data_IF_042088036120
#
_entry.id   IF_042088036120
#
_cell.length_a   1.000
_cell.length_b   1.000
_cell.length_c   1.000
_cell.angle_alpha   90.00
_cell.angle_beta   90.00
_cell.angle_gamma   90.00
#
_symmetry.space_group_name_H-M   'P 1'
#
loop_
_entity.id
_entity.type
_entity.pdbx_description
1 polymer ?
#
# COMPACT_ATOMS: atom_id res chain seq x y z
N UNK A 1 -2.58 2.17 -16.20
CA UNK A 1 -3.69 1.86 -14.53
C UNK A 1 -1.82 2.13 -14.11
N UNK A 2 -1.69 2.89 -12.93
CA UNK A 2 -0.84 3.22 -12.21
C UNK A 2 -0.56 2.10 -11.10
N UNK A 3 0.55 2.65 -10.35
CA UNK A 3 0.45 1.11 -9.15
C UNK A 3 2.04 1.67 -8.86
N UNK A 4 2.00 1.69 -7.32
CA UNK A 4 3.27 1.52 -6.53
C UNK A 4 3.98 -0.04 -6.15
N UNK A 5 5.26 -0.21 -7.09
CA UNK A 5 6.28 -0.64 -6.99
C UNK A 5 6.98 -0.91 -5.66
N UNK A 6 7.09 -2.22 -4.72
CA UNK A 6 8.05 -2.26 -4.18
C UNK A 6 8.72 -3.18 -3.96
N UNK A 7 10.44 -2.78 -4.01
CA UNK A 7 11.47 -3.46 -4.60
C UNK A 7 12.32 -3.18 -3.29
N UNK A 8 13.21 -4.45 -3.40
CA UNK A 8 14.65 -4.42 -2.43
C UNK A 8 15.21 -3.43 -2.69
N UNK A 9 16.65 -3.38 -1.69
CA UNK A 9 17.62 -2.63 -2.35
C UNK A 9 18.62 -3.33 -3.05
N UNK A 10 18.68 -4.54 -3.55
CA UNK A 10 19.12 -5.38 -4.51
C UNK A 10 18.48 -5.57 -6.08
N UNK A 11 16.70 -4.36 -6.03
CA UNK A 11 16.55 -4.44 -7.38
C UNK A 11 15.23 -5.80 -7.77
N UNK A 12 15.16 -6.28 -6.06
CA UNK A 12 14.28 -7.93 -6.64
C UNK A 12 12.82 -7.12 -5.78
N UNK A 13 11.86 -8.22 -6.33
CA UNK A 13 10.24 -8.01 -5.78
C UNK A 13 10.27 -8.17 -4.39
N UNK A 14 9.78 -6.85 -3.74
CA UNK A 14 9.37 -6.75 -2.41
C UNK A 14 8.21 -7.14 -2.19
N UNK A 15 7.97 -8.35 -1.91
CA UNK A 15 6.62 -9.27 -1.80
C UNK A 15 6.95 -9.21 -0.35
N UNK A 16 7.64 -9.47 0.56
CA UNK A 16 7.54 -9.92 1.93
C UNK A 16 7.25 -8.28 2.71
N UNK A 17 7.96 -7.17 2.12
CA UNK A 17 7.95 -5.69 2.91
C UNK A 17 5.92 -5.30 2.36
N UNK A 18 5.72 -5.89 1.23
CA UNK A 18 4.13 -5.41 0.33
C UNK A 18 3.17 -6.19 1.90
N UNK A 19 3.50 -7.68 1.95
CA UNK A 19 2.46 -8.61 2.50
C UNK A 19 2.41 -8.08 4.45
N UNK A 20 3.88 -7.29 4.57
CA UNK A 20 3.75 -6.52 6.14
C UNK A 20 2.79 -5.46 6.08
N UNK A 21 2.72 -4.78 5.28
CA UNK A 21 2.62 -3.60 4.72
C UNK A 21 0.31 -3.61 4.76
N UNK A 22 0.09 -4.65 3.64
CA UNK A 22 -1.22 -5.33 3.69
C UNK A 22 -1.69 -5.16 5.39
N UNK A 23 -0.93 -6.30 5.90
CA UNK A 23 -1.06 -6.62 7.30
C UNK A 23 -1.33 -5.19 8.04
N UNK A 24 -0.63 -4.63 8.09
CA UNK A 24 -0.31 -3.28 8.89
C UNK A 24 -1.45 -2.34 8.50
N UNK A 25 -1.78 -1.89 7.46
CA UNK A 25 -2.42 -1.15 7.11
C UNK A 25 -3.98 -1.36 7.40
N UNK A 26 -4.43 -2.72 7.18
CA UNK A 26 -5.72 -3.36 7.79
C UNK A 26 -5.94 -3.39 9.25
N UNK A 27 -5.06 -3.70 9.51
CA UNK A 27 -5.25 -3.36 10.85
C UNK A 27 -5.17 -1.68 11.86
N UNK A 28 -4.88 -1.37 10.91
CA UNK A 28 -5.18 0.10 10.91
C UNK A 28 -6.48 0.86 10.26
N UNK A 29 -7.56 0.16 9.99
CA UNK A 29 -8.60 0.31 9.01
C UNK A 29 -8.12 0.72 7.66
N UNK A 30 -7.50 0.39 6.37
CA UNK A 30 -6.90 0.62 5.41
C UNK A 30 -7.19 -0.14 4.84
N UNK A 31 -7.92 -0.58 3.78
CA UNK A 31 -7.66 -1.48 2.72
C UNK A 31 -7.10 -1.27 1.61
N UNK A 32 -5.57 -2.28 1.58
CA UNK A 32 -5.02 -2.01 0.08
C UNK A 32 -5.20 -3.40 -0.86
N UNK A 33 -4.62 -2.97 -1.94
CA UNK A 33 -5.21 -4.04 -3.36
C UNK A 33 -3.84 -4.12 -3.75
N UNK A 34 -3.34 -5.62 -3.29
CA UNK A 34 -2.01 -6.37 -4.14
C UNK A 34 -2.36 -6.73 -6.01
N UNK A 35 -1.15 -6.27 -6.12
CA UNK A 35 -1.18 -6.78 -7.40
C UNK A 35 0.20 -7.63 -8.18
N UNK A 36 0.49 -7.69 -9.70
CA UNK A 36 1.44 -8.28 -10.36
C UNK A 36 1.54 -9.72 -9.66
N UNK A 37 2.64 -10.19 -10.75
CA UNK A 37 2.84 -11.49 -10.40
C UNK A 37 3.73 -12.07 -8.99
N UNK A 38 4.33 -11.57 -8.48
CA UNK A 38 5.06 -11.27 -7.40
C UNK A 38 4.51 -10.83 -6.30
N UNK A 39 3.56 -10.70 -6.47
CA UNK A 39 2.47 -9.42 -5.74
C UNK A 39 3.46 -8.34 -4.54
N UNK A 40 4.16 -7.70 -5.60
CA UNK A 40 4.95 -6.33 -4.75
C UNK A 40 4.54 -5.32 -5.48
N UNK A 41 3.19 -5.27 -6.12
CA UNK A 41 2.85 -4.03 -6.57
C UNK A 41 1.35 -3.49 -5.60
N UNK A 42 1.17 -2.20 -4.95
CA UNK A 42 -0.16 -1.70 -4.66
C UNK A 42 -0.66 -0.81 -5.62
N UNK A 43 -1.92 -1.32 -5.68
CA UNK A 43 -2.37 -0.13 -6.70
C UNK A 43 -3.92 0.79 -5.54
N UNK A 44 -3.98 1.93 -5.64
CA UNK A 44 -5.22 2.99 -4.81
C UNK A 44 -5.94 2.82 -5.57
N UNK A 45 -7.16 1.89 -5.59
CA UNK A 45 -8.14 1.89 -6.30
C UNK A 45 -9.61 2.82 -5.29
N UNK A 46 -9.09 4.03 -5.49
CA UNK A 46 -10.30 4.71 -4.23
C UNK A 46 -11.13 5.24 -5.23
N UNK A 47 -12.91 5.45 -4.54
CA UNK A 47 -13.86 5.76 -4.98
C UNK A 47 -13.91 7.07 -5.46
N UNK A 48 -14.46 7.29 -7.09
CA UNK A 48 -14.41 8.62 -7.26
C UNK A 48 -15.53 9.99 -6.45
N UNK A 49 -15.99 9.25 -5.89
CA UNK A 49 -17.03 10.04 -5.06
C UNK A 49 -16.36 9.84 -3.41
N UNK A 50 -15.01 9.82 -3.33
CA UNK A 50 -14.29 9.84 -1.97
C UNK A 50 -14.43 11.38 -1.49
N UNK A 51 -14.80 11.23 -0.35
CA UNK A 51 -14.95 12.71 0.39
C UNK A 51 -12.90 13.09 0.46
N UNK A 52 -12.93 14.50 0.38
CA UNK A 52 -11.48 14.92 0.49
C UNK A 52 -10.90 14.05 2.14
N UNK A 53 -11.62 14.25 3.31
CA UNK A 53 -11.01 14.12 4.35
C UNK A 53 -10.65 12.74 4.79
N UNK A 54 -11.92 11.45 4.35
CA UNK A 54 -11.31 10.38 3.96
C UNK A 54 -10.03 9.96 3.49
N UNK A 55 -9.86 10.52 2.55
CA UNK A 55 -9.05 10.41 1.40
C UNK A 55 -7.86 10.66 2.05
N UNK A 56 -7.47 11.56 2.58
CA UNK A 56 -6.42 11.70 3.62
C UNK A 56 -6.00 11.44 4.82
N UNK A 57 -7.14 10.73 5.06
CA UNK A 57 -7.00 9.85 6.32
C UNK A 57 -6.44 8.32 6.01
N UNK A 58 -6.46 8.05 4.93
CA UNK A 58 -6.10 7.23 4.23
C UNK A 58 -4.55 7.10 3.74
N UNK A 59 -4.35 8.43 3.22
CA UNK A 59 -3.46 8.75 2.62
C UNK A 59 -2.02 8.57 3.85
N UNK A 60 -2.47 9.39 4.78
CA UNK A 60 -1.61 9.54 6.44
C UNK A 60 -1.57 8.17 6.92
N UNK A 61 -2.87 7.24 7.01
CA UNK A 61 -2.59 5.75 7.62
C UNK A 61 -1.41 4.84 6.26
N UNK A 62 -1.71 5.33 4.89
CA UNK A 62 -0.62 4.54 4.39
C UNK A 62 0.82 4.68 4.56
N UNK A 63 1.16 6.05 4.58
CA UNK A 63 2.27 6.86 5.03
C UNK A 63 3.21 6.25 6.30
N UNK A 64 2.04 5.91 7.34
CA UNK A 64 2.60 5.77 8.39
C UNK A 64 2.93 4.06 8.56
N UNK A 65 2.49 2.96 8.01
CA UNK A 65 2.21 2.08 7.52
C UNK A 65 3.79 1.82 6.77
N UNK A 66 3.97 2.76 5.51
CA UNK A 66 5.20 2.46 4.78
C UNK A 66 6.59 3.10 5.51
N UNK A 67 6.22 3.77 6.66
CA UNK A 67 7.62 4.56 7.68
C UNK A 67 7.90 3.09 8.57
N UNK A 68 6.95 2.53 8.90
CA UNK A 68 6.68 1.36 9.63
C UNK A 68 7.46 0.12 8.77
N UNK A 69 7.99 0.39 8.25
CA UNK A 69 8.43 -1.05 7.17
C UNK A 69 9.73 -1.25 7.22
N UNK A 70 10.51 -2.27 7.82
CA UNK A 70 11.74 -2.28 7.83
C UNK A 70 13.07 -2.96 6.97
#
# INVERSE_FOLDING_TARGET
MRGIELITPEGEPGTRPLAELLSSARDAGLLLMPSGKARHIIRLLIPLTIEPDVLHEGLDIFERCLAALA
#
